data_IF_337001496687
#
_entry.id   IF_337001496687
#
_cell.length_a   1.000
_cell.length_b   1.000
_cell.length_c   1.000
_cell.angle_alpha   90.00
_cell.angle_beta   90.00
_cell.angle_gamma   90.00
#
_symmetry.space_group_name_H-M   'P 1'
#
loop_
_entity.id
_entity.type
_entity.pdbx_description
1 polymer ?
#
# COMPACT_ATOMS: atom_id res chain seq x y z
N UNK A 1 -37.49 11.29 -13.86
CA UNK A 1 -36.79 11.76 -12.45
C UNK A 1 -37.17 10.94 -11.61
N UNK A 2 -36.34 9.95 -11.11
CA UNK A 2 -36.20 9.00 -10.02
C UNK A 2 -34.98 8.41 -9.52
N UNK A 3 -34.06 9.20 -8.98
CA UNK A 3 -32.60 8.70 -8.92
C UNK A 3 -33.24 8.46 -7.63
N UNK A 4 -32.80 6.31 -7.48
CA UNK A 4 -32.58 6.03 -6.18
C UNK A 4 -31.09 6.19 -5.57
N UNK A 5 -31.02 7.17 -4.14
CA UNK A 5 -30.02 7.69 -3.61
C UNK A 5 -29.16 6.50 -2.90
N UNK A 6 -28.47 5.67 -3.12
CA UNK A 6 -28.20 4.76 -1.87
C UNK A 6 -27.36 5.20 -1.09
N UNK A 7 -27.99 5.12 0.48
CA UNK A 7 -26.36 6.08 1.21
C UNK A 7 -25.92 4.57 1.78
N UNK A 8 -24.71 5.02 1.37
CA UNK A 8 -24.28 4.04 2.18
C UNK A 8 -23.43 4.41 3.52
N UNK A 9 -23.48 3.95 4.24
CA UNK A 9 -23.69 4.19 5.91
C UNK A 9 -21.93 3.33 6.50
N UNK A 10 -21.49 4.71 6.34
CA UNK A 10 -19.89 3.84 7.16
C UNK A 10 -20.14 3.30 8.60
N UNK A 11 -20.47 2.44 8.89
CA UNK A 11 -20.19 2.36 10.22
C UNK A 11 -19.36 1.99 10.55
N UNK A 12 -18.35 3.05 11.67
CA UNK A 12 -17.15 3.61 12.22
C UNK A 12 -17.43 2.13 13.63
N UNK A 13 -16.28 0.92 13.21
CA UNK A 13 -16.07 0.54 14.22
C UNK A 13 -15.34 0.73 15.08
N UNK A 14 -15.59 0.82 16.74
CA UNK A 14 -15.07 1.74 17.94
C UNK A 14 -13.82 0.29 17.92
N UNK A 15 -13.19 1.50 18.90
CA UNK A 15 -11.89 0.32 19.28
C UNK A 15 -12.32 -0.47 20.20
N UNK A 16 -11.65 -1.66 19.53
CA UNK A 16 -11.39 -3.10 20.49
C UNK A 16 -10.53 -2.69 21.52
N UNK A 17 -11.20 -2.15 22.83
CA UNK A 17 -10.38 -2.14 24.31
C UNK A 17 -9.86 -3.68 24.67
N UNK A 18 -8.38 -3.79 23.69
CA UNK A 18 -7.69 -4.89 24.53
C UNK A 18 -7.53 -4.80 26.01
N UNK A 19 -8.27 -5.18 26.56
CA UNK A 19 -8.34 -5.66 28.33
C UNK A 19 -6.46 -6.69 28.06
N UNK A 20 -5.39 -5.85 28.74
CA UNK A 20 -4.52 -6.41 29.20
C UNK A 20 -4.81 -6.91 30.37
N UNK A 21 -4.69 -8.41 31.01
CA UNK A 21 -4.94 -8.97 32.53
C UNK A 21 -3.45 -8.60 33.18
N UNK A 22 -3.14 -7.66 33.50
CA UNK A 22 -1.78 -7.50 34.53
C UNK A 22 -2.02 -8.55 35.31
N UNK A 23 -1.11 -9.64 35.44
CA UNK A 23 -0.67 -10.43 36.05
C UNK A 23 0.93 -10.04 36.15
N UNK A 24 0.95 -9.43 37.47
CA UNK A 24 2.07 -9.23 38.04
C UNK A 24 2.42 -10.65 38.80
N UNK A 25 3.41 -10.85 39.24
CA UNK A 25 3.86 -12.09 39.91
C UNK A 25 4.62 -13.53 39.28
N UNK A 26 6.00 -13.34 38.59
CA UNK A 26 6.48 -14.36 39.34
C UNK A 26 8.27 -13.83 38.60
N UNK A 27 8.84 -13.41 39.20
CA UNK A 27 10.20 -13.73 39.28
C UNK A 27 11.16 -14.58 40.05
N UNK A 28 10.73 -15.85 39.57
CA UNK A 28 11.29 -17.13 40.26
C UNK A 28 12.48 -17.45 39.65
N UNK A 29 13.67 -17.47 39.64
CA UNK A 29 15.01 -18.36 39.75
C UNK A 29 14.98 -19.81 39.18
N UNK A 30 14.73 -19.61 37.61
CA UNK A 30 15.52 -21.19 37.11
C UNK A 30 16.36 -21.23 36.29
N UNK A 31 17.32 -21.77 36.02
CA UNK A 31 17.92 -22.21 35.25
C UNK A 31 19.43 -21.65 34.35
N UNK A 32 20.39 -21.72 35.63
CA UNK A 32 22.25 -22.11 35.32
C UNK A 32 21.95 -22.72 34.08
N UNK A 33 22.23 -22.66 32.78
CA UNK A 33 22.77 -23.33 31.71
C UNK A 33 21.90 -23.20 30.36
N UNK A 34 22.51 -22.66 29.19
CA UNK A 34 22.01 -23.22 27.81
C UNK A 34 20.93 -22.40 27.16
N UNK A 35 21.25 -20.89 26.68
CA UNK A 35 21.44 -20.57 25.28
C UNK A 35 21.32 -18.69 25.57
N UNK A 36 22.76 -18.72 24.65
CA UNK A 36 22.67 -17.32 24.06
C UNK A 36 22.17 -17.83 22.61
N UNK A 37 20.53 -18.29 22.68
CA UNK A 37 20.05 -18.50 21.37
C UNK A 37 19.33 -16.91 21.08
N UNK A 38 20.52 -16.30 20.12
CA UNK A 38 20.88 -15.11 19.88
C UNK A 38 19.83 -14.87 19.69
N UNK A 39 19.58 -13.41 20.32
CA UNK A 39 18.59 -12.63 20.54
C UNK A 39 17.81 -12.64 19.00
N UNK A 40 16.46 -12.99 18.43
CA UNK A 40 16.11 -13.03 17.13
C UNK A 40 15.83 -11.22 16.62
N UNK A 41 16.97 -10.95 16.06
CA UNK A 41 16.60 -9.62 15.74
C UNK A 41 15.52 -9.59 14.82
N UNK A 42 14.31 -8.82 15.19
CA UNK A 42 12.78 -8.40 14.39
C UNK A 42 13.19 -8.46 13.49
N UNK A 43 12.76 -9.32 12.70
CA UNK A 43 12.66 -9.30 11.24
C UNK A 43 12.45 -7.83 10.03
N UNK A 44 13.51 -7.60 10.24
CA UNK A 44 13.53 -5.96 9.62
C UNK A 44 12.50 -5.84 8.22
N UNK A 45 11.61 -5.06 8.25
CA UNK A 45 10.66 -4.62 6.78
C UNK A 45 11.60 -4.92 5.81
N UNK A 46 10.44 -5.58 5.01
CA UNK A 46 10.77 -5.81 3.53
C UNK A 46 10.99 -4.52 2.75
N UNK A 47 10.63 -3.39 3.20
CA UNK A 47 10.94 -2.18 3.07
C UNK A 47 11.07 -1.74 3.76
N UNK A 48 11.93 -0.58 3.19
CA UNK A 48 12.59 0.92 4.01
C UNK A 48 11.75 1.66 3.86
N UNK A 49 11.06 2.64 4.83
CA UNK A 49 10.23 3.66 4.46
C UNK A 49 10.03 4.44 3.57
N UNK A 50 11.33 4.75 2.83
CA UNK A 50 11.20 5.33 1.64
C UNK A 50 10.51 4.65 0.40
N UNK A 51 10.81 3.52 0.40
CA UNK A 51 10.19 2.63 -0.38
C UNK A 51 9.01 2.58 -0.34
N UNK A 52 8.50 2.41 0.60
CA UNK A 52 6.89 2.25 1.05
C UNK A 52 6.22 4.11 0.75
N UNK A 53 6.92 4.68 1.07
CA UNK A 53 6.53 6.16 0.38
C UNK A 53 6.65 6.37 -1.19
N UNK A 54 7.43 5.26 -1.62
CA UNK A 54 7.38 5.36 -3.09
C UNK A 54 6.26 4.29 -3.93
N UNK A 55 5.98 3.39 -2.79
CA UNK A 55 5.34 2.71 -3.33
C UNK A 55 3.46 3.06 -3.40
N UNK A 56 3.51 3.84 -2.04
CA UNK A 56 2.50 4.60 -2.16
C UNK A 56 2.46 5.22 -3.57
N UNK A 57 3.33 6.33 -3.56
CA UNK A 57 3.24 7.54 -4.50
C UNK A 57 3.01 7.33 -5.88
N UNK A 58 3.13 5.85 -5.89
CA UNK A 58 3.58 5.16 -7.66
C UNK A 58 2.16 4.58 -7.71
N UNK A 59 1.53 4.17 -6.66
CA UNK A 59 0.15 3.52 -6.72
C UNK A 59 -1.02 4.51 -7.21
N UNK A 60 -0.95 5.65 -6.59
CA UNK A 60 -1.29 7.33 -7.31
C UNK A 60 -1.42 7.71 -7.86
N UNK A 61 0.31 7.63 -8.58
CA UNK A 61 0.44 8.09 -9.91
C UNK A 61 0.00 7.45 -10.87
N UNK A 62 -0.26 6.09 -10.84
CA UNK A 62 -1.11 4.69 -11.55
C UNK A 62 -2.34 4.82 -11.77
N UNK A 63 -3.03 5.34 -10.75
CA UNK A 63 -4.50 5.69 -10.70
C UNK A 63 -4.84 7.16 -11.43
N UNK A 64 -3.75 7.82 -10.78
CA UNK A 64 -4.07 9.12 -11.55
C UNK A 64 -3.69 9.08 -13.18
N UNK A 65 -2.71 8.71 -13.81
CA UNK A 65 -2.60 8.23 -15.24
C UNK A 65 -3.43 7.84 -15.61
N UNK A 66 -3.88 6.40 -15.25
CA UNK A 66 -5.45 5.42 -15.67
C UNK A 66 -6.53 6.43 -16.14
N UNK A 67 -6.56 6.85 -14.98
CA UNK A 67 -7.95 7.84 -15.65
C UNK A 67 -8.07 9.84 -15.88
N UNK A 68 -6.57 9.30 -16.22
CA UNK A 68 -6.36 10.93 -17.55
C UNK A 68 -6.34 9.92 -18.72
N UNK A 69 -5.84 9.18 -19.05
CA UNK A 69 -5.88 8.62 -20.28
C UNK A 69 -7.40 8.30 -20.85
N UNK A 70 -7.80 7.31 -19.73
CA UNK A 70 -9.20 7.14 -19.62
C UNK A 70 -10.89 8.15 -20.24
N UNK A 71 -10.33 9.27 -19.53
CA UNK A 71 -10.73 10.56 -19.82
C UNK A 71 -10.28 11.20 -21.29
N UNK A 72 -8.87 10.86 -21.54
CA UNK A 72 -8.91 11.38 -23.52
C UNK A 72 -9.33 9.87 -24.19
N UNK A 73 -9.42 9.14 -23.93
CA UNK A 73 -9.80 8.05 -24.60
C UNK A 73 -11.33 7.68 -25.02
N UNK A 74 -11.38 8.50 -23.90
CA UNK A 74 -13.58 9.00 -24.33
C UNK A 74 -14.12 10.07 -24.63
N UNK A 75 -13.34 11.07 -25.58
CA UNK A 75 -12.99 11.80 -26.32
C UNK A 75 -13.51 11.74 -27.41
N UNK A 76 -14.72 11.93 -28.41
CA UNK A 76 -15.35 11.34 -29.57
C UNK A 76 -14.34 11.72 -31.07
N UNK A 77 -13.50 13.04 -30.53
CA UNK A 77 -12.78 13.57 -31.12
C UNK A 77 -11.40 14.53 -30.72
N UNK A 78 -10.51 13.54 -30.52
CA UNK A 78 -9.32 14.39 -29.70
C UNK A 78 -8.68 15.19 -30.74
N UNK A 79 -7.72 16.14 -30.20
CA UNK A 79 -6.98 17.28 -31.21
C UNK A 79 -5.54 15.98 -31.10
N UNK A 80 -4.36 16.94 -32.12
CA UNK A 80 -2.99 16.25 -32.24
C UNK A 80 -2.49 16.52 -31.04
N UNK A 81 -2.92 17.35 -30.50
CA UNK A 81 -1.83 17.95 -29.28
C UNK A 81 -2.33 16.49 -27.86
N UNK A 82 -3.71 16.23 -28.14
CA UNK A 82 -4.24 15.37 -27.17
C UNK A 82 -3.80 13.85 -27.51
N UNK A 83 -3.82 13.70 -28.62
CA UNK A 83 -3.09 12.37 -29.06
C UNK A 83 -1.54 11.93 -28.75
N UNK A 84 -0.68 13.28 -28.88
CA UNK A 84 0.80 13.31 -28.51
C UNK A 84 0.88 12.83 -27.41
N UNK A 85 0.01 13.88 -26.00
CA UNK A 85 0.01 13.80 -24.81
C UNK A 85 -0.42 12.20 -24.19
N UNK A 86 -1.06 11.55 -25.52
CA UNK A 86 -1.59 9.85 -24.45
C UNK A 86 -0.71 9.03 -24.92
N UNK A 87 0.80 9.01 -25.47
CA UNK A 87 2.19 8.21 -25.91
C UNK A 87 2.81 8.63 -24.79
N UNK A 88 2.89 9.58 -24.12
CA UNK A 88 4.07 10.52 -23.06
C UNK A 88 3.21 9.96 -21.45
N UNK A 89 1.64 9.79 -21.26
CA UNK A 89 1.14 9.46 -20.54
C UNK A 89 1.20 8.14 -20.39
N UNK A 90 0.93 7.08 -21.42
CA UNK A 90 1.16 5.57 -21.66
C UNK A 90 2.86 5.14 -21.10
N UNK A 91 3.39 5.80 -21.68
CA UNK A 91 5.16 5.63 -21.42
C UNK A 91 5.02 6.16 -19.38
N UNK A 92 4.50 7.24 -19.26
CA UNK A 92 4.73 7.12 -17.73
C UNK A 92 3.81 6.30 -16.73
N UNK A 93 2.99 5.58 -17.33
CA UNK A 93 1.70 4.65 -16.75
C UNK A 93 2.66 3.72 -16.40
N UNK A 94 3.46 2.63 -17.84
CA UNK A 94 4.89 1.81 -17.94
C UNK A 94 5.34 2.26 -16.41
N UNK A 95 5.92 2.75 -16.21
CA UNK A 95 7.41 3.55 -15.70
C UNK A 95 6.63 3.45 -14.26
N UNK A 96 5.80 4.18 -13.32
CA UNK A 96 4.97 4.08 -12.69
C UNK A 96 4.37 2.27 -12.32
N UNK A 97 3.74 1.56 -13.15
CA UNK A 97 3.74 0.35 -12.99
C UNK A 97 4.40 -0.45 -12.53
N UNK A 98 6.14 -0.71 -13.26
CA UNK A 98 7.28 -1.18 -13.16
C UNK A 98 7.57 -1.12 -12.19
N UNK A 99 7.66 0.23 -11.12
CA UNK A 99 7.84 0.37 -9.84
C UNK A 99 7.14 -0.44 -9.18
N UNK A 100 5.93 0.03 -9.09
CA UNK A 100 4.61 -1.06 -8.20
C UNK A 100 4.88 -2.57 -8.08
N UNK A 101 5.23 -2.67 -9.50
CA UNK A 101 5.55 -3.81 -9.56
C UNK A 101 6.54 -4.80 -8.94
N UNK A 102 7.68 -3.89 -9.08
CA UNK A 102 9.19 -4.48 -8.17
C UNK A 102 9.04 -3.74 -6.70
N UNK A 103 8.82 -3.04 -6.29
CA UNK A 103 8.13 -3.13 -4.82
C UNK A 103 7.08 -3.93 -4.14
N UNK A 104 6.09 -3.79 -5.08
CA UNK A 104 5.47 -5.36 -4.27
C UNK A 104 6.26 -6.67 -4.28
N UNK A 105 7.17 -6.86 -5.55
CA UNK A 105 7.60 -8.07 -5.57
C UNK A 105 8.52 -8.35 -3.88
N UNK A 106 9.08 -7.59 -3.65
CA UNK A 106 10.19 -6.71 -2.79
C UNK A 106 9.39 -7.00 -1.66
N UNK A 107 8.40 -6.47 -0.88
CA UNK A 107 7.17 -6.79 0.06
C UNK A 107 7.18 -7.91 0.07
N UNK A 108 6.63 -8.59 -0.51
CA UNK A 108 5.93 -10.17 -0.85
C UNK A 108 7.09 -11.12 -0.81
N UNK A 109 8.54 -10.83 -0.42
CA UNK A 109 9.55 -12.02 -0.91
C UNK A 109 10.01 -12.09 0.62
N UNK A 110 9.19 -11.02 1.48
CA UNK A 110 9.99 -11.31 3.22
C UNK A 110 8.54 -11.64 3.80
N UNK A 111 7.45 -11.77 3.60
CA UNK A 111 6.25 -11.99 3.34
C UNK A 111 5.97 -13.38 4.32
#
# INVERSE_FOLDING_TARGET
MKFAAVALAIAFAAPIAVSIPATAEAQVLAGRGGDTRRLREAPRPALTAREEDRLFEAEEAVFSLQSQIETLEALAAPTPEQISSMEDLRERLEDEQGIVDRLTRKRDRRG
#
